data_IF_557457435737
#
_entry.id   IF_557457435737
#
_cell.length_a   1.000
_cell.length_b   1.000
_cell.length_c   1.000
_cell.angle_alpha   90.00
_cell.angle_beta   90.00
_cell.angle_gamma   90.00
#
_symmetry.space_group_name_H-M   'P 1'
#
loop_
_entity.id
_entity.type
_entity.pdbx_description
1 polymer ?
#
# COMPACT_ATOMS: atom_id res chain seq x y z
N UNK A 1 -7.45 -0.48 -39.60
CA UNK A 1 -6.87 -0.48 -37.99
C UNK A 1 -5.25 0.25 -38.04
N UNK A 2 -4.83 1.33 -38.00
CA UNK A 2 -3.87 1.78 -37.77
C UNK A 2 -2.57 1.14 -37.56
N UNK A 3 -3.25 0.61 -36.73
CA UNK A 3 -2.05 -0.86 -36.14
C UNK A 3 -1.96 -1.69 -37.28
N UNK A 4 -0.40 -2.05 -38.01
CA UNK A 4 -0.20 -2.95 -38.90
C UNK A 4 -0.03 -4.58 -38.41
N UNK A 5 0.68 -4.58 -36.90
CA UNK A 5 1.01 -5.70 -36.27
C UNK A 5 -0.23 -6.16 -35.76
N UNK A 6 -0.98 -5.43 -35.16
CA UNK A 6 -2.08 -5.62 -34.50
C UNK A 6 -3.26 -6.15 -35.37
N UNK A 7 -3.24 -5.56 -36.82
CA UNK A 7 -4.30 -6.00 -37.85
C UNK A 7 -3.92 -7.59 -38.53
N UNK A 8 -2.68 -7.59 -38.49
CA UNK A 8 -2.08 -9.19 -39.00
C UNK A 8 -2.33 -10.26 -38.32
N UNK A 9 -1.80 -9.76 -36.65
CA UNK A 9 -2.54 -10.94 -35.72
C UNK A 9 -3.92 -11.23 -35.68
N UNK A 10 -4.68 -10.30 -35.79
CA UNK A 10 -6.09 -10.40 -35.60
C UNK A 10 -6.76 -11.32 -36.80
N UNK A 11 -5.78 -11.22 -38.06
CA UNK A 11 -6.26 -11.98 -39.12
C UNK A 11 -7.33 -13.11 -38.91
N UNK A 12 -6.97 -14.10 -38.49
CA UNK A 12 -7.69 -15.89 -38.38
C UNK A 12 -8.84 -15.63 -37.70
N UNK A 13 -8.73 -14.66 -36.77
CA UNK A 13 -9.76 -13.89 -36.10
C UNK A 13 -11.14 -13.36 -36.89
N UNK A 14 -10.41 -12.27 -37.31
CA UNK A 14 -11.37 -11.80 -38.83
C UNK A 14 -11.92 -12.34 -39.52
N UNK A 15 -10.89 -13.18 -40.12
CA UNK A 15 -11.49 -14.02 -41.19
C UNK A 15 -12.88 -14.54 -40.65
N UNK A 16 -12.57 -15.47 -39.75
CA UNK A 16 -13.89 -16.42 -39.13
C UNK A 16 -15.03 -15.65 -39.09
N UNK A 17 -15.07 -14.57 -38.08
CA UNK A 17 -16.34 -13.78 -37.72
C UNK A 17 -16.81 -13.03 -38.64
N UNK A 18 -15.88 -12.46 -40.32
CA UNK A 18 -16.49 -11.67 -41.43
C UNK A 18 -17.09 -12.98 -42.36
N UNK A 19 -16.46 -13.91 -42.38
CA UNK A 19 -17.26 -15.22 -43.07
C UNK A 19 -18.32 -15.60 -42.59
N UNK A 20 -18.26 -15.69 -41.33
CA UNK A 20 -19.94 -15.67 -40.67
C UNK A 20 -20.50 -14.73 -41.02
N UNK A 21 -20.50 -13.28 -40.98
CA UNK A 21 -21.12 -12.34 -41.25
C UNK A 21 -21.71 -12.76 -42.77
N UNK A 22 -20.94 -12.96 -43.95
CA UNK A 22 -21.35 -12.95 -45.28
C UNK A 22 -22.13 -14.16 -45.27
N UNK A 23 -21.63 -15.57 -45.00
CA UNK A 23 -22.46 -16.44 -44.84
C UNK A 23 -24.40 -16.68 -44.60
N UNK A 24 -24.16 -15.56 -42.86
CA UNK A 24 -25.64 -15.17 -43.03
C UNK A 24 -26.29 -14.12 -43.95
N UNK A 25 -25.34 -13.06 -44.92
CA UNK A 25 -25.82 -12.71 -45.86
C UNK A 25 -26.57 -13.08 -46.64
N UNK A 26 -25.32 -14.17 -47.13
CA UNK A 26 -25.65 -14.52 -48.62
C UNK A 26 -26.83 -15.74 -48.42
N UNK A 27 -26.80 -16.78 -47.45
CA UNK A 27 -27.93 -17.44 -46.90
C UNK A 27 -29.36 -16.57 -46.92
N UNK A 28 -29.54 -15.86 -46.68
CA UNK A 28 -30.82 -14.96 -46.60
C UNK A 28 -30.84 -14.28 -47.94
N UNK A 29 -29.98 -13.69 -48.84
CA UNK A 29 -30.26 -13.14 -50.72
C UNK A 29 -30.28 -14.50 -51.42
N UNK A 30 -29.99 -15.61 -51.29
CA UNK A 30 -30.49 -17.06 -52.16
C UNK A 30 -31.24 -17.23 -51.98
N UNK A 31 -31.90 -17.28 -50.87
CA UNK A 31 -33.55 -17.44 -50.34
C UNK A 31 -34.52 -16.67 -51.30
N UNK A 32 -34.41 -15.64 -51.35
CA UNK A 32 -35.05 -14.53 -52.08
C UNK A 32 -34.60 -15.02 -53.66
N UNK A 33 -33.63 -15.03 -53.91
CA UNK A 33 -33.07 -15.26 -55.66
C UNK A 33 -34.09 -16.66 -55.82
N UNK A 34 -33.67 -17.88 -55.03
CA UNK A 34 -34.51 -19.11 -55.63
C UNK A 34 -35.82 -19.05 -55.39
N UNK A 35 -36.68 -18.16 -54.56
CA UNK A 35 -38.67 -17.57 -55.08
C UNK A 35 -39.01 -17.26 -55.64
N UNK A 36 -37.67 -15.39 -56.27
CA UNK A 36 -38.08 -14.88 -57.50
C UNK A 36 -37.73 -15.92 -58.82
N UNK A 37 -36.43 -16.70 -58.78
CA UNK A 37 -36.68 -18.17 -59.70
C UNK A 37 -37.80 -18.63 -59.92
N UNK A 38 -38.09 -18.88 -59.37
CA UNK A 38 -38.74 -20.08 -59.27
C UNK A 38 -40.62 -19.31 -59.74
N UNK A 39 -40.92 -18.43 -59.32
CA UNK A 39 -41.92 -17.40 -60.07
C UNK A 39 -42.00 -16.95 -61.34
N UNK A 40 -40.31 -16.49 -61.69
CA UNK A 40 -39.83 -15.77 -62.92
C UNK A 40 -39.02 -16.71 -63.55
N UNK A 41 -39.26 -18.07 -64.57
CA UNK A 41 -38.31 -18.80 -64.77
C UNK A 41 -37.41 -18.15 -66.08
N UNK A 42 -38.32 -17.37 -67.17
CA UNK A 42 -37.61 -16.55 -67.97
C UNK A 42 -36.58 -15.47 -67.96
N UNK A 43 -36.40 -15.25 -67.04
CA UNK A 43 -35.34 -13.99 -66.78
C UNK A 43 -34.13 -14.65 -65.68
N UNK A 44 -33.93 -15.94 -65.95
CA UNK A 44 -32.64 -16.75 -65.44
C UNK A 44 -32.00 -16.55 -66.31
N UNK A 45 -32.72 -16.89 -67.76
CA UNK A 45 -31.99 -17.41 -69.10
C UNK A 45 -31.41 -16.01 -69.54
N UNK A 46 -32.16 -14.67 -69.23
CA UNK A 46 -31.43 -13.47 -69.65
C UNK A 46 -30.57 -12.78 -69.01
N UNK A 47 -29.94 -13.45 -67.93
CA UNK A 47 -28.92 -12.98 -67.62
C UNK A 47 -27.65 -14.04 -67.26
N UNK A 48 -27.13 -13.26 -68.53
CA UNK A 48 -25.99 -14.75 -68.90
C UNK A 48 -24.87 -13.51 -68.74
N UNK A 49 -24.73 -12.25 -68.02
CA UNK A 49 -23.54 -11.51 -68.33
C UNK A 49 -22.31 -11.82 -67.04
N UNK A 50 -21.36 -12.06 -67.10
CA UNK A 50 -20.24 -11.99 -66.13
C UNK A 50 -19.76 -10.45 -65.38
N UNK A 51 -20.05 -10.73 -64.26
CA UNK A 51 -19.37 -9.45 -63.88
C UNK A 51 -17.98 -8.93 -63.92
N UNK A 52 -18.31 -7.77 -64.68
CA UNK A 52 -17.17 -7.30 -64.85
C UNK A 52 -16.92 -5.87 -64.51
N UNK A 53 -15.82 -5.38 -63.25
CA UNK A 53 -16.02 -4.12 -62.36
C UNK A 53 -15.70 -3.23 -62.87
N UNK A 54 -15.91 -3.02 -64.13
CA UNK A 54 -15.73 -1.67 -64.96
C UNK A 54 -17.14 -0.75 -64.82
N UNK A 55 -16.99 0.60 -64.84
CA UNK A 55 -18.18 1.61 -64.37
C UNK A 55 -18.12 1.93 -66.14
N UNK A 56 -18.42 1.66 -67.28
CA UNK A 56 -18.70 2.27 -68.08
C UNK A 56 -19.59 0.97 -68.95
N UNK A 57 -20.10 -0.02 -68.08
CA UNK A 57 -20.56 -1.04 -68.73
C UNK A 57 -22.45 0.37 -69.11
N UNK A 58 -22.56 0.25 -70.54
CA UNK A 58 -23.94 0.74 -71.16
C UNK A 58 -25.15 -0.04 -71.04
N UNK A 59 -25.62 -0.92 -70.04
CA UNK A 59 -26.92 -1.38 -70.06
C UNK A 59 -26.47 -2.06 -67.95
N UNK A 60 -25.92 -1.36 -67.05
CA UNK A 60 -25.73 -1.93 -65.78
C UNK A 60 -27.36 -1.56 -65.07
N UNK A 61 -27.85 -2.96 -64.94
CA UNK A 61 -29.18 -2.80 -64.39
C UNK A 61 -28.88 -1.71 -62.41
N UNK A 62 -29.47 -1.27 -62.47
CA UNK A 62 -29.68 -0.35 -61.26
C UNK A 62 -29.76 -1.50 -59.86
N UNK A 63 -28.15 -1.42 -59.11
CA UNK A 63 -28.49 -2.12 -57.59
C UNK A 63 -29.39 -2.22 -56.99
N UNK A 64 -30.12 -3.29 -56.46
CA UNK A 64 -31.51 -2.83 -55.30
C UNK A 64 -30.68 -2.99 -54.05
N UNK A 65 -31.66 -2.06 -53.30
CA UNK A 65 -31.15 -2.00 -52.26
C UNK A 65 -31.31 -3.71 -51.33
N UNK A 66 -30.14 -3.54 -50.25
CA UNK A 66 -30.08 -4.25 -49.41
C UNK A 66 -30.95 -5.20 -48.43
N UNK A 67 -31.99 -4.50 -48.15
CA UNK A 67 -33.14 -5.12 -47.70
C UNK A 67 -34.00 -6.12 -48.29
N UNK A 68 -34.15 -5.20 -49.52
CA UNK A 68 -35.00 -5.80 -50.83
C UNK A 68 -34.59 -7.27 -51.22
N UNK A 69 -32.86 -7.32 -51.21
CA UNK A 69 -31.99 -8.37 -51.76
C UNK A 69 -32.21 -9.70 -51.06
N UNK A 70 -32.48 -9.37 -49.51
CA UNK A 70 -32.33 -10.20 -48.29
C UNK A 70 -34.13 -10.56 -47.88
N UNK A 71 -34.97 -9.92 -48.28
CA UNK A 71 -36.24 -9.58 -47.47
C UNK A 71 -36.40 -9.53 -46.07
N UNK A 72 -35.40 -9.01 -45.33
CA UNK A 72 -35.21 -8.21 -44.26
C UNK A 72 -35.29 -6.87 -43.60
N UNK A 73 -36.06 -6.36 -42.80
CA UNK A 73 -36.35 -5.11 -42.88
C UNK A 73 -35.48 -4.64 -41.80
N UNK A 74 -35.13 -5.20 -40.93
CA UNK A 74 -34.19 -5.12 -39.88
C UNK A 74 -32.86 -5.43 -39.97
N UNK A 75 -32.29 -5.68 -40.89
CA UNK A 75 -31.44 -6.01 -41.46
C UNK A 75 -29.97 -5.17 -40.71
N UNK A 76 -30.24 -3.67 -41.08
CA UNK A 76 -29.10 -3.00 -40.56
C UNK A 76 -29.01 -2.83 -39.28
N UNK A 77 -30.15 -2.91 -38.61
CA UNK A 77 -30.14 -3.26 -37.05
C UNK A 77 -29.09 -4.81 -36.38
N UNK A 78 -29.05 -5.67 -37.08
CA UNK A 78 -28.53 -7.06 -36.90
C UNK A 78 -27.08 -6.72 -37.42
N UNK A 79 -26.98 -5.88 -38.80
CA UNK A 79 -25.34 -5.49 -39.01
C UNK A 79 -24.46 -4.82 -38.42
N UNK A 80 -25.55 -4.20 -37.80
CA UNK A 80 -24.56 -2.83 -36.55
C UNK A 80 -24.46 -3.68 -35.19
N UNK A 81 -25.36 -4.69 -35.13
CA UNK A 81 -25.49 -5.41 -33.22
C UNK A 81 -24.05 -6.56 -34.14
N UNK A 82 -23.74 -7.00 -35.43
CA UNK A 82 -22.94 -7.98 -35.58
C UNK A 82 -21.55 -6.86 -35.96
N UNK A 83 -21.24 -5.96 -36.07
CA UNK A 83 -20.68 -5.38 -36.55
C UNK A 83 -19.95 -4.64 -35.01
N UNK A 84 -20.96 -4.31 -34.00
CA UNK A 84 -20.31 -3.94 -32.75
C UNK A 84 -19.75 -5.09 -31.69
N UNK A 85 -20.54 -6.20 -31.95
CA UNK A 85 -20.12 -7.57 -31.33
C UNK A 85 -18.63 -7.70 -31.91
N UNK A 86 -18.52 -7.76 -33.06
CA UNK A 86 -17.25 -8.06 -34.30
C UNK A 86 -15.60 -6.85 -33.09
N UNK A 87 -15.74 -5.80 -33.01
CA UNK A 87 -14.82 -4.68 -32.83
C UNK A 87 -15.06 -5.12 -31.15
N UNK A 88 -15.98 -5.54 -30.18
CA UNK A 88 -15.52 -5.58 -29.04
C UNK A 88 -15.08 -7.05 -28.56
N UNK A 89 -15.19 -7.97 -29.26
CA UNK A 89 -14.41 -8.95 -29.38
C UNK A 89 -13.12 -9.05 -29.87
N UNK A 90 -13.24 -8.43 -30.94
CA UNK A 90 -11.08 -7.99 -31.69
C UNK A 90 -10.72 -7.45 -30.37
N UNK A 91 -11.04 -6.39 -29.90
CA UNK A 91 -11.02 -5.49 -28.71
C UNK A 91 -10.50 -6.42 -27.47
N UNK A 92 -11.30 -7.27 -27.03
CA UNK A 92 -10.79 -7.89 -26.03
C UNK A 92 -10.31 -9.25 -26.21
N UNK A 93 -9.65 -9.38 -27.60
CA UNK A 93 -9.20 -11.34 -27.61
C UNK A 93 -8.16 -11.24 -26.63
N UNK A 94 -6.89 -10.35 -26.84
CA UNK A 94 -5.66 -10.60 -26.07
C UNK A 94 -5.56 -8.97 -25.27
N UNK A 95 -5.89 -10.34 -24.00
CA UNK A 95 -5.35 -9.73 -22.63
C UNK A 95 -4.22 -9.68 -21.97
N UNK A 96 -3.63 -8.77 -21.47
CA UNK A 96 -2.38 -9.10 -20.79
C UNK A 96 -2.94 -9.40 -19.29
N UNK A 97 -1.75 -10.52 -19.03
CA UNK A 97 -2.26 -10.96 -17.37
C UNK A 97 -0.75 -10.56 -16.76
N UNK A 98 -0.56 -9.84 -16.68
CA UNK A 98 1.14 -8.71 -15.73
C UNK A 98 0.60 -9.47 -14.16
N UNK A 99 1.40 -10.14 -13.57
CA UNK A 99 1.89 -11.00 -12.46
C UNK A 99 2.90 -9.40 -11.89
N UNK A 100 2.34 -8.64 -10.41
CA UNK A 100 3.41 -7.83 -9.75
C UNK A 100 4.08 -8.72 -8.81
N UNK A 101 5.22 -8.76 -8.49
CA UNK A 101 6.00 -8.90 -7.36
C UNK A 101 4.85 -8.78 -6.21
N UNK A 102 5.31 -9.76 -5.27
CA UNK A 102 4.67 -10.04 -4.32
C UNK A 102 4.73 -8.83 -3.33
N UNK A 103 4.26 -8.59 -2.41
CA UNK A 103 3.91 -6.83 -1.56
C UNK A 103 4.88 -6.72 -0.48
N UNK A 104 5.83 -5.59 -0.49
CA UNK A 104 6.50 -5.53 0.92
C UNK A 104 5.32 -6.58 2.15
N UNK A 105 6.16 -6.73 3.43
CA UNK A 105 5.88 -6.76 4.91
C UNK A 105 5.04 -5.48 4.92
N UNK A 106 5.61 -4.45 4.73
CA UNK A 106 5.53 -2.81 5.16
C UNK A 106 3.93 -2.50 4.23
N UNK A 107 4.02 -3.08 3.15
CA UNK A 107 2.60 -2.74 2.53
C UNK A 107 1.46 -3.72 3.02
N UNK A 108 1.78 -4.66 3.52
CA UNK A 108 0.59 -5.73 3.92
C UNK A 108 0.13 -5.59 4.85
N UNK A 109 0.85 -4.76 5.66
CA UNK A 109 0.40 -4.62 7.06
C UNK A 109 -0.56 -3.35 7.01
N UNK A 110 0.07 -2.38 6.40
CA UNK A 110 -0.69 -0.93 6.37
C UNK A 110 -1.86 -1.12 5.55
N UNK A 111 -2.21 -2.35 4.62
CA UNK A 111 -3.51 -2.31 4.03
C UNK A 111 -4.21 -2.89 5.29
N UNK A 112 -3.89 -4.29 6.37
CA UNK A 112 -4.61 -4.72 7.23
C UNK A 112 -4.81 -3.35 8.12
N UNK A 113 -4.21 -2.83 8.64
CA UNK A 113 -4.21 -1.71 9.52
C UNK A 113 -5.59 -0.15 9.02
N UNK A 114 -5.59 -0.34 7.87
CA UNK A 114 -6.58 0.76 7.21
C UNK A 114 -7.77 -0.10 6.83
N UNK A 115 -7.53 -1.77 6.55
CA UNK A 115 -8.94 -2.80 6.97
C UNK A 115 -9.46 -2.47 8.43
N UNK A 116 -8.99 -2.67 8.91
CA UNK A 116 -9.14 -2.64 10.62
C UNK A 116 -9.76 -2.00 10.74
N UNK A 117 -9.16 -0.33 10.38
CA UNK A 117 -10.15 0.79 10.74
C UNK A 117 -11.64 1.21 10.40
N UNK A 118 -11.45 0.91 8.33
CA UNK A 118 -12.75 0.94 7.36
C UNK A 118 -13.96 0.07 8.75
N UNK A 119 -13.46 -1.10 9.09
CA UNK A 119 -14.57 -1.66 9.56
C UNK A 119 -14.78 -1.56 11.06
N UNK A 120 -13.75 -0.60 11.91
CA UNK A 120 -14.16 0.31 12.98
C UNK A 120 -15.32 1.47 12.76
N UNK A 121 -14.97 1.82 11.64
CA UNK A 121 -16.03 2.81 11.35
C UNK A 121 -17.44 2.29 10.95
N UNK A 122 -17.48 1.58 10.42
CA UNK A 122 -18.82 1.20 9.53
C UNK A 122 -19.23 0.41 10.66
N UNK A 123 -18.74 -0.37 12.46
CA UNK A 123 -19.36 -0.42 13.18
C UNK A 123 -19.99 0.51 14.23
N UNK A 124 -19.53 1.77 13.84
CA UNK A 124 -20.12 2.97 14.44
C UNK A 124 -21.41 3.69 14.03
N UNK A 125 -21.29 3.94 12.77
CA UNK A 125 -22.55 3.97 11.82
C UNK A 125 -23.77 3.20 12.09
N UNK A 126 -23.32 1.97 12.23
CA UNK A 126 -24.78 1.24 12.42
C UNK A 126 -25.07 1.50 13.86
N UNK A 127 -24.32 1.35 14.93
CA UNK A 127 -24.98 1.74 16.29
C UNK A 127 -25.68 3.07 16.56
N UNK A 128 -25.49 3.86 15.54
CA UNK A 128 -25.85 5.19 16.06
C UNK A 128 -27.23 4.99 15.08
N UNK A 129 -27.77 4.66 14.23
CA UNK A 129 -28.78 4.29 13.61
C UNK A 129 -29.96 3.29 14.08
N UNK A 130 -29.31 2.96 14.89
CA UNK A 130 -30.46 2.27 15.96
C UNK A 130 -30.72 2.90 17.73
N UNK A 131 -30.10 3.54 18.44
CA UNK A 131 -30.40 4.01 19.26
C UNK A 131 -31.29 5.38 19.16
N UNK A 132 -31.68 5.65 17.82
CA UNK A 132 -32.88 6.90 17.38
C UNK A 132 -34.36 6.56 17.34
N UNK A 133 -34.34 4.98 17.97
CA UNK A 133 -36.05 5.03 17.76
C UNK A 133 -36.65 3.76 18.83
N UNK A 134 -36.58 4.73 20.23
CA UNK A 134 -37.08 4.15 20.91
C UNK A 134 -37.12 4.92 22.28
N UNK A 135 -37.60 6.10 21.93
CA UNK A 135 -38.58 7.21 23.01
C UNK A 135 -39.62 7.63 22.23
N UNK A 136 -41.09 6.76 22.77
CA UNK A 136 -42.48 7.86 21.89
C UNK A 136 -43.50 7.86 22.81
N UNK A 137 -43.80 9.17 23.13
CA UNK A 137 -45.27 9.60 24.19
C UNK A 137 -45.16 10.22 25.31
N UNK A 138 -46.02 11.33 25.42
CA UNK A 138 -46.82 12.47 25.28
C UNK A 138 -46.61 13.74 25.15
N UNK A 139 -47.87 13.95 23.66
CA UNK A 139 -48.20 15.55 23.85
C UNK A 139 -48.82 16.52 25.20
N UNK A 140 -48.48 17.90 24.91
CA UNK A 140 -48.88 18.75 25.79
C UNK A 140 -48.20 20.10 25.42
N UNK A 141 -48.88 20.93 24.81
CA UNK A 141 -49.14 22.12 24.34
C UNK A 141 -48.82 23.35 25.61
N UNK A 142 -48.03 24.63 24.66
CA UNK A 142 -47.85 25.52 25.05
C UNK A 142 -46.71 26.74 24.39
N UNK A 143 -46.68 27.49 23.49
CA UNK A 143 -45.75 28.62 22.56
C UNK A 143 -44.93 29.49 23.21
N UNK A 144 -43.77 29.58 22.69
CA UNK A 144 -43.73 31.20 22.64
C UNK A 144 -42.39 31.53 21.79
N UNK A 145 -42.35 31.94 20.64
CA UNK A 145 -41.32 32.46 19.53
C UNK A 145 -40.02 31.99 20.03
N UNK A 146 -39.22 31.97 18.65
CA UNK A 146 -38.77 32.40 17.71
C UNK A 146 -36.87 33.51 17.90
N UNK A 147 -36.30 32.86 17.06
CA UNK A 147 -35.48 33.86 16.13
C UNK A 147 -33.90 32.62 15.21
N UNK A 148 -33.72 33.30 14.19
CA UNK A 148 -33.52 32.69 13.11
C UNK A 148 -32.21 32.39 12.76
N UNK A 149 -32.23 31.24 12.11
CA UNK A 149 -31.40 30.83 10.44
C UNK A 149 -30.02 30.64 11.10
N UNK A 150 -28.94 30.12 9.47
CA UNK A 150 -29.46 29.83 8.55
C UNK A 150 -28.46 28.27 7.84
N UNK A 151 -28.80 27.50 7.09
CA UNK A 151 -28.19 26.90 6.15
C UNK A 151 -26.61 27.34 6.28
N UNK A 152 -26.18 26.10 6.37
CA UNK A 152 -24.27 26.65 6.25
C UNK A 152 -23.65 25.01 5.82
N UNK A 153 -23.61 24.97 4.57
CA UNK A 153 -22.64 24.05 4.09
C UNK A 153 -21.17 24.67 4.80
N UNK A 154 -20.24 23.70 5.64
CA UNK A 154 -19.47 23.66 5.61
C UNK A 154 -18.61 22.68 4.91
N UNK A 155 -18.63 22.23 4.03
CA UNK A 155 -17.21 22.63 3.28
C UNK A 155 -16.16 21.80 3.85
N UNK A 156 -15.14 20.83 3.71
CA UNK A 156 -13.59 20.92 3.54
C UNK A 156 -13.27 21.93 3.75
N UNK A 157 -12.32 22.12 5.51
CA UNK A 157 -12.12 23.17 5.41
C UNK A 157 -10.51 22.88 4.64
N UNK A 158 -10.14 23.74 3.79
CA UNK A 158 -9.02 24.19 3.09
C UNK A 158 -7.38 23.95 3.49
N UNK A 159 -7.06 23.25 3.25
CA UNK A 159 -5.05 23.80 3.22
C UNK A 159 -5.25 25.03 3.59
N UNK A 160 -5.22 25.29 4.59
CA UNK A 160 -4.93 26.67 5.20
C UNK A 160 -3.30 26.51 4.35
N UNK A 161 -2.78 27.45 4.12
CA UNK A 161 -1.05 28.07 3.76
C UNK A 161 -0.25 27.52 4.86
N UNK A 162 0.46 26.69 5.43
CA UNK A 162 1.18 26.28 6.36
C UNK A 162 2.72 27.42 6.11
N UNK A 163 2.59 28.57 5.94
CA UNK A 163 3.61 29.43 6.14
C UNK A 163 4.61 28.66 7.10
N UNK A 164 5.78 28.48 6.74
CA UNK A 164 6.44 27.27 7.68
C UNK A 164 7.15 28.59 9.06
N UNK A 165 6.56 28.11 9.89
CA UNK A 165 6.72 28.32 11.37
C UNK A 165 8.53 27.92 11.36
N UNK A 166 9.68 28.50 11.56
CA UNK A 166 11.35 27.56 11.62
C UNK A 166 11.09 26.29 12.68
N UNK A 167 9.92 25.74 12.22
CA UNK A 167 10.33 24.48 13.23
C UNK A 167 11.54 23.67 13.92
N UNK A 168 11.42 23.47 15.05
CA UNK A 168 12.71 23.08 15.62
C UNK A 168 12.81 21.89 15.57
N UNK A 169 12.76 20.77 14.61
CA UNK A 169 12.30 19.05 14.25
C UNK A 169 13.26 18.65 13.69
N UNK A 170 13.24 17.30 14.32
CA UNK A 170 15.02 16.46 13.50
C UNK A 170 13.92 16.26 11.73
N UNK A 171 14.95 16.16 10.71
CA UNK A 171 14.84 15.84 9.67
C UNK A 171 14.84 14.50 8.65
N UNK A 172 16.01 13.79 9.11
CA UNK A 172 16.90 12.83 9.12
C UNK A 172 17.47 12.18 10.06
N UNK A 173 17.39 10.53 10.16
CA UNK A 173 18.31 9.79 11.31
C UNK A 173 19.81 10.55 11.70
N UNK A 174 20.27 10.95 9.69
CA UNK A 174 21.40 11.63 10.46
C UNK A 174 21.54 13.19 11.12
N UNK A 175 20.92 13.29 10.98
CA UNK A 175 20.37 15.14 11.94
C UNK A 175 20.18 14.52 13.40
N UNK A 176 19.66 13.12 13.31
CA UNK A 176 19.39 12.90 14.73
C UNK A 176 20.66 12.94 15.53
N UNK A 177 21.36 12.11 14.64
CA UNK A 177 22.61 11.15 14.92
C UNK A 177 23.91 12.55 15.46
N UNK A 178 23.40 13.47 14.24
CA UNK A 178 24.70 14.91 14.64
C UNK A 178 24.33 15.59 15.70
N UNK A 179 22.86 15.82 16.17
CA UNK A 179 22.64 16.11 17.71
C UNK A 179 22.93 15.38 18.65
N UNK A 180 22.37 14.08 18.71
CA UNK A 180 23.04 13.10 20.05
C UNK A 180 24.20 12.91 20.59
N UNK A 181 24.63 12.80 19.40
CA UNK A 181 26.12 12.27 19.25
C UNK A 181 26.32 11.02 19.20
N UNK A 182 27.27 10.57 18.55
CA UNK A 182 27.65 8.78 18.30
C UNK A 182 27.44 8.05 19.47
N UNK A 183 27.65 8.13 20.19
CA UNK A 183 27.65 7.27 21.26
C UNK A 183 25.43 6.97 21.63
N UNK A 184 25.59 8.28 22.13
CA UNK A 184 24.22 8.53 22.65
C UNK A 184 23.26 7.98 21.51
N UNK A 185 23.71 8.05 20.08
CA UNK A 185 22.08 7.26 18.90
C UNK A 185 22.39 5.76 18.50
N UNK A 186 23.68 5.31 18.82
CA UNK A 186 24.22 4.09 19.11
C UNK A 186 22.98 3.66 20.18
N UNK A 187 23.07 4.03 21.34
CA UNK A 187 22.56 3.54 22.07
C UNK A 187 20.85 3.75 21.87
N UNK A 188 20.73 4.93 21.56
CA UNK A 188 19.06 4.70 21.57
C UNK A 188 18.70 4.04 20.26
N UNK A 189 19.38 3.96 18.83
CA UNK A 189 18.92 3.19 17.60
C UNK A 189 18.80 1.61 18.50
N UNK A 190 19.93 1.19 19.16
CA UNK A 190 19.71 -0.41 19.42
C UNK A 190 18.68 -0.67 20.38
N UNK A 191 18.12 0.48 21.50
CA UNK A 191 16.58 -0.19 22.27
C UNK A 191 15.37 0.21 21.04
N UNK A 192 15.13 1.11 19.90
CA UNK A 192 14.38 1.25 19.05
C UNK A 192 14.46 -0.44 18.19
N UNK A 193 15.68 -0.55 17.99
CA UNK A 193 15.94 -2.11 16.90
C UNK A 193 15.39 -3.44 17.65
N UNK A 194 15.34 -3.54 19.32
CA UNK A 194 14.89 -4.17 19.88
C UNK A 194 13.59 -4.05 20.55
N UNK A 195 12.92 -3.43 20.33
CA UNK A 195 11.31 -3.12 20.46
C UNK A 195 11.18 -2.78 21.87
N UNK A 196 12.81 -2.39 22.64
CA UNK A 196 12.38 -1.69 23.87
C UNK A 196 11.41 -0.57 24.52
N UNK A 197 11.45 -0.33 25.35
CA UNK A 197 10.42 1.18 25.46
C UNK A 197 11.40 2.46 25.21
N UNK A 198 10.98 3.48 24.38
CA UNK A 198 12.01 4.46 23.96
C UNK A 198 10.79 5.96 24.84
N UNK A 199 11.28 6.59 25.49
CA UNK A 199 10.78 7.20 26.50
C UNK A 199 10.97 8.54 25.94
N UNK A 200 10.03 9.63 25.59
CA UNK A 200 10.66 11.20 25.02
C UNK A 200 9.75 11.88 25.72
N UNK A 201 10.93 12.73 26.65
CA UNK A 201 10.54 13.32 27.64
C UNK A 201 10.72 15.30 27.21
N UNK A 202 9.88 15.94 26.87
CA UNK A 202 10.18 17.23 26.59
C UNK A 202 8.88 18.39 26.85
N UNK A 203 8.97 19.54 26.51
CA UNK A 203 7.89 20.32 26.64
C UNK A 203 7.34 20.74 25.13
N UNK A 204 7.99 20.34 23.96
CA UNK A 204 7.72 20.24 22.97
C UNK A 204 7.14 19.12 22.16
N UNK A 205 5.96 19.52 21.52
CA UNK A 205 5.39 17.96 21.22
C UNK A 205 5.80 17.65 19.85
N UNK A 206 5.63 18.93 19.04
CA UNK A 206 6.30 19.01 17.85
C UNK A 206 8.17 18.45 17.47
N UNK A 207 8.62 18.78 18.19
CA UNK A 207 10.01 17.75 18.55
C UNK A 207 10.05 16.20 18.41
N UNK A 208 9.02 15.95 19.70
CA UNK A 208 8.75 14.86 20.21
C UNK A 208 8.14 13.73 18.61
N UNK A 209 6.70 14.41 17.94
CA UNK A 209 6.53 13.93 16.97
C UNK A 209 7.58 13.31 16.18
N UNK A 210 8.23 14.68 15.45
CA UNK A 210 9.01 14.57 14.85
C UNK A 210 10.51 13.20 15.13
N UNK A 211 10.66 13.35 16.02
CA UNK A 211 11.72 12.47 16.70
C UNK A 211 10.96 10.82 16.39
N UNK A 212 10.26 10.92 16.74
CA UNK A 212 9.20 9.38 16.62
C UNK A 212 9.36 9.38 15.14
N UNK A 213 9.15 10.14 13.87
CA UNK A 213 8.98 9.74 12.20
C UNK A 213 9.84 9.35 12.20
N UNK A 214 11.33 10.07 12.56
CA UNK A 214 12.54 9.44 12.64
C UNK A 214 12.48 8.33 12.52
N UNK A 215 12.62 8.03 13.88
CA UNK A 215 13.24 6.94 14.39
C UNK A 215 12.42 5.20 14.23
N UNK A 216 11.20 5.56 13.73
CA UNK A 216 9.97 4.69 13.42
C UNK A 216 10.68 4.16 11.81
N UNK A 217 11.21 4.41 11.21
CA UNK A 217 12.00 4.60 10.23
C UNK A 217 12.60 3.19 9.70
N UNK A 218 13.58 3.07 11.18
CA UNK A 218 14.24 1.47 11.58
C UNK A 218 13.81 0.41 12.04
N UNK A 219 12.41 0.96 11.77
CA UNK A 219 11.38 -0.31 12.23
C UNK A 219 10.85 -0.91 11.09
N UNK A 220 10.11 -2.07 10.77
CA UNK A 220 8.90 -2.75 10.11
C UNK A 220 8.05 -2.14 10.52
N UNK A 221 6.53 -1.41 10.08
CA UNK A 221 5.46 -0.91 10.34
C UNK A 221 4.48 -1.65 11.15
N UNK A 222 4.87 -2.97 11.27
CA UNK A 222 3.93 -3.74 12.35
C UNK A 222 4.58 -3.97 13.80
N UNK A 223 5.68 -3.51 13.88
CA UNK A 223 6.79 -3.82 15.16
C UNK A 223 6.56 -2.14 15.97
N UNK A 224 5.71 -1.31 15.48
CA UNK A 224 5.46 0.06 15.78
C UNK A 224 4.05 0.39 16.18
N UNK A 225 4.27 1.09 17.89
CA UNK A 225 3.12 1.07 18.67
C UNK A 225 3.19 2.43 19.04
N UNK A 226 2.72 3.38 18.95
CA UNK A 226 3.21 4.76 19.71
C UNK A 226 2.38 5.40 20.31
N UNK A 227 2.76 6.28 21.33
CA UNK A 227 1.71 6.50 22.12
C UNK A 227 2.46 8.45 22.03
N UNK A 228 1.98 9.54 20.96
CA UNK A 228 2.56 10.14 20.47
C UNK A 228 2.91 11.45 21.89
N UNK A 229 1.96 11.73 22.75
CA UNK A 229 2.57 12.35 24.01
C UNK A 229 1.32 12.56 25.06
N UNK A 230 1.69 11.79 26.62
CA UNK A 230 1.25 11.81 27.63
C UNK A 230 1.13 12.43 28.48
N UNK A 231 0.30 12.80 29.54
CA UNK A 231 -0.07 13.45 30.48
C UNK A 231 0.67 12.56 31.51
N UNK A 232 0.93 11.01 31.78
CA UNK A 232 0.43 10.11 32.17
C UNK A 232 1.66 8.93 31.61
N UNK A 233 2.51 8.51 32.65
CA UNK A 233 3.59 6.96 32.20
C UNK A 233 2.48 6.02 31.60
N UNK A 234 3.20 5.06 30.97
CA UNK A 234 2.35 4.20 29.88
C UNK A 234 3.17 2.72 30.08
N UNK A 235 3.02 1.82 30.31
CA UNK A 235 3.71 0.20 30.07
C UNK A 235 3.72 -0.17 28.38
N UNK A 236 5.14 -0.51 28.68
CA UNK A 236 6.10 -1.25 27.56
C UNK A 236 5.04 -2.00 26.59
N UNK A 237 3.70 -2.48 27.11
CA UNK A 237 2.67 -3.36 26.82
C UNK A 237 1.44 -2.74 25.79
N UNK A 238 1.37 -1.21 26.13
CA UNK A 238 0.39 -0.17 25.23
C UNK A 238 1.42 0.23 24.50
N UNK A 239 2.86 0.87 24.58
CA UNK A 239 3.70 1.63 23.31
C UNK A 239 4.93 1.22 23.04
N UNK A 240 5.78 1.24 22.99
CA UNK A 240 7.39 0.82 23.03
C UNK A 240 7.39 2.31 22.18
N UNK A 241 6.66 3.29 21.99
CA UNK A 241 7.52 5.11 21.59
C UNK A 241 6.13 5.54 22.58
N UNK A 242 6.79 6.60 23.31
CA UNK A 242 6.17 7.39 24.58
C UNK A 242 6.91 8.57 24.52
N UNK A 243 5.82 9.26 23.97
CA UNK A 243 6.28 11.24 24.03
C UNK A 243 5.67 11.20 25.68
N UNK A 244 6.22 12.18 26.58
CA UNK A 244 5.86 12.44 27.86
C UNK A 244 6.13 13.62 28.50
N UNK A 245 5.19 14.37 28.89
CA UNK A 245 5.00 16.06 29.57
C UNK A 245 6.57 15.76 30.22
N UNK A 246 6.95 16.44 30.76
CA UNK A 246 7.94 17.34 31.60
C UNK A 246 7.87 17.01 33.21
N UNK A 247 6.76 17.06 33.28
CA UNK A 247 6.19 16.84 34.84
C UNK A 247 5.83 15.43 35.34
N UNK A 248 5.60 14.71 34.14
CA UNK A 248 5.67 13.12 34.51
C UNK A 248 6.87 12.28 35.03
N UNK A 249 6.33 11.45 35.86
CA UNK A 249 7.46 10.44 37.07
C UNK A 249 7.02 9.65 36.31
N UNK A 250 8.90 9.02 36.05
CA UNK A 250 8.80 7.66 35.07
C UNK A 250 9.06 6.79 36.62
N UNK A 251 9.04 5.34 36.71
CA UNK A 251 8.89 4.63 38.04
C UNK A 251 10.00 4.28 37.81
N UNK A 252 10.59 4.12 38.93
CA UNK A 252 12.10 4.17 39.31
C UNK A 252 12.66 2.85 39.09
N UNK A 253 11.93 1.72 38.69
CA UNK A 253 12.12 0.12 38.29
C UNK A 253 12.19 0.45 36.57
N UNK A 254 11.82 1.41 35.75
CA UNK A 254 11.38 1.59 34.61
C UNK A 254 13.20 2.08 33.86
N UNK A 255 13.62 3.37 34.91
CA UNK A 255 15.06 3.96 34.89
C UNK A 255 16.13 2.98 34.80
N UNK A 256 16.01 2.30 36.16
CA UNK A 256 17.00 1.46 36.19
C UNK A 256 17.06 -0.05 35.09
N UNK A 257 16.19 -0.02 34.18
CA UNK A 257 15.42 -1.59 33.02
C UNK A 257 16.60 -1.29 31.90
N UNK A 258 17.20 -2.15 31.71
CA UNK A 258 17.84 -2.66 30.28
C UNK A 258 17.06 -2.43 29.14
N UNK A 259 15.70 -2.69 29.50
CA UNK A 259 14.61 -2.98 28.36
C UNK A 259 13.72 -1.12 28.15
N UNK A 260 14.46 0.24 28.85
CA UNK A 260 13.85 1.34 28.39
C UNK A 260 15.61 2.19 28.39
N UNK A 261 14.98 2.74 27.62
CA UNK A 261 16.07 4.48 27.32
C UNK A 261 14.87 5.65 27.26
N UNK A 262 15.34 5.98 28.00
CA UNK A 262 14.77 8.11 28.09
C UNK A 262 15.50 9.09 27.27
N UNK A 263 15.00 9.89 26.66
CA UNK A 263 15.83 10.74 26.36
C UNK A 263 15.13 12.16 26.43
N UNK A 264 15.65 12.91 27.45
CA UNK A 264 14.96 14.11 28.12
C UNK A 264 15.64 15.50 27.58
N UNK A 265 14.25 16.27 26.95
CA UNK A 265 15.37 17.34 26.02
C UNK A 265 14.90 18.48 27.49
N UNK A 266 15.99 19.61 27.90
CA UNK A 266 15.91 20.10 28.18
C UNK A 266 16.37 22.02 27.39
N UNK A 267 15.70 22.77 27.75
CA UNK A 267 16.16 24.35 27.23
C UNK A 267 17.35 24.92 27.54
N UNK A 268 18.60 24.62 26.72
CA UNK A 268 19.86 25.00 26.82
C UNK A 268 19.72 26.66 27.93
N UNK A 269 20.09 26.72 28.70
CA UNK A 269 20.70 28.07 29.66
C UNK A 269 21.49 29.15 28.97
N UNK A 270 20.70 29.92 28.46
CA UNK A 270 21.55 31.50 27.74
C UNK A 270 22.74 31.67 28.25
N UNK A 271 23.62 30.97 28.07
CA UNK A 271 25.34 31.54 28.06
C UNK A 271 25.94 31.68 27.06
N UNK A 272 26.60 32.78 27.09
CA UNK A 272 27.51 33.82 26.28
C UNK A 272 27.48 33.66 24.53
N UNK A 273 26.67 34.68 24.48
CA UNK A 273 26.73 35.35 22.69
C UNK A 273 27.70 34.10 21.67
N UNK A 274 26.49 34.26 20.59
CA UNK A 274 27.85 33.68 19.51
C UNK A 274 27.70 34.93 18.88
N UNK A 275 29.28 34.85 18.06
CA UNK A 275 29.39 36.29 17.17
C UNK A 275 28.55 36.09 16.00
N UNK A 276 28.22 37.75 15.97
CA UNK A 276 27.30 37.70 14.93
C UNK A 276 28.00 37.47 13.26
N UNK A 277 26.90 36.78 12.49
CA UNK A 277 27.32 36.58 11.02
C UNK A 277 27.44 34.85 10.58
N UNK A 278 25.90 34.18 10.63
CA UNK A 278 25.70 32.96 9.78
C UNK A 278 24.17 32.63 10.25
N UNK A 279 23.34 33.52 9.13
CA UNK A 279 21.84 33.64 9.18
C UNK A 279 21.47 31.95 8.34
N UNK A 280 21.87 30.94 9.05
CA UNK A 280 21.46 30.07 8.60
C UNK A 280 21.33 28.39 9.80
N UNK A 281 20.10 28.37 10.19
CA UNK A 281 19.43 27.03 10.57
C UNK A 281 19.89 25.52 11.31
N UNK A 282 20.11 26.21 12.46
CA UNK A 282 20.32 24.91 13.24
C UNK A 282 19.46 24.78 14.72
N UNK A 283 18.25 24.69 13.86
CA UNK A 283 16.76 25.38 15.18
C UNK A 283 17.08 24.38 16.32
N UNK A 284 18.16 23.34 16.13
CA UNK A 284 17.36 22.24 17.31
C UNK A 284 18.82 22.75 18.49
N UNK A 285 19.68 23.96 17.94
CA UNK A 285 20.82 23.76 18.85
C UNK A 285 20.52 24.48 20.48
N UNK A 286 19.34 24.66 20.37
CA UNK A 286 18.72 25.60 21.71
C UNK A 286 18.39 24.57 22.71
N UNK A 287 18.27 23.34 22.26
CA UNK A 287 18.08 22.41 23.15
C UNK A 287 18.98 21.44 23.99
N UNK A 288 18.99 20.93 24.80
CA UNK A 288 20.05 20.08 25.25
C UNK A 288 19.58 18.62 25.63
N UNK A 289 20.17 17.37 25.19
CA UNK A 289 19.40 16.04 24.63
C UNK A 289 20.38 15.37 25.53
N UNK A 290 19.69 14.95 27.15
CA UNK A 290 20.35 13.77 27.65
C UNK A 290 20.07 12.53 27.58
N UNK A 291 20.76 11.64 27.23
CA UNK A 291 20.34 10.05 27.02
C UNK A 291 20.28 9.00 27.95
N UNK A 292 19.65 8.65 28.57
CA UNK A 292 20.05 7.86 29.67
C UNK A 292 19.17 6.49 29.38
N UNK A 293 19.77 5.21 30.06
CA UNK A 293 19.09 3.81 29.88
C UNK A 293 19.92 3.02 31.41
N UNK A 294 19.05 1.95 31.62
CA UNK A 294 19.66 1.29 32.52
C UNK A 294 20.80 0.02 32.46
N UNK A 295 20.88 0.38 30.72
CA UNK A 295 21.29 -1.23 30.01
C UNK A 295 23.39 -0.41 30.16
N UNK A 296 23.57 -1.67 30.46
CA UNK A 296 25.20 -1.67 31.37
C UNK A 296 25.62 -1.28 29.60
N UNK A 297 26.90 0.27 29.61
CA UNK A 297 27.09 0.85 28.98
C UNK A 297 28.55 -0.37 28.58
N UNK A 298 28.43 -1.21 27.71
CA UNK A 298 29.33 -2.23 27.01
C UNK A 298 29.37 -1.38 26.19
N UNK A 299 31.05 -0.68 26.15
CA UNK A 299 31.32 -0.10 24.79
C UNK A 299 31.57 -1.26 23.33
N UNK A 300 31.32 -2.26 23.83
CA UNK A 300 31.60 -3.97 23.45
C UNK A 300 30.32 -4.48 22.85
N UNK A 301 28.80 -3.73 23.18
CA UNK A 301 28.23 -4.67 21.91
C UNK A 301 28.49 -4.06 20.65
N UNK A 302 28.65 -5.15 19.61
CA UNK A 302 28.72 -5.35 18.24
C UNK A 302 27.46 -5.23 17.54
N UNK A 303 26.66 -6.10 18.45
CA UNK A 303 25.52 -5.70 17.61
C UNK A 303 24.09 -4.77 17.54
N UNK A 304 22.92 -5.29 17.16
CA UNK A 304 23.12 -6.19 15.82
C UNK A 304 23.13 -5.66 14.37
N UNK A 305 23.77 -6.84 13.40
CA UNK A 305 24.65 -6.53 12.53
C UNK A 305 24.00 -5.20 11.15
N UNK A 306 22.33 -4.92 11.85
CA UNK A 306 21.83 -4.20 10.86
C UNK A 306 21.91 -2.55 11.26
N UNK A 307 22.16 -2.55 12.60
CA UNK A 307 22.47 -1.42 13.45
C UNK A 307 24.02 -0.57 12.85
N UNK A 308 24.93 -1.86 12.24
CA UNK A 308 26.69 -1.30 12.05
C UNK A 308 26.37 -1.16 10.83
N UNK A 309 25.50 -1.84 10.10
CA UNK A 309 25.48 -1.52 8.48
C UNK A 309 24.52 0.63 8.29
N UNK A 310 23.52 0.33 9.22
CA UNK A 310 23.01 2.25 9.35
C UNK A 310 23.87 2.95 10.09
N UNK A 311 24.85 2.89 10.81
CA UNK A 311 25.75 3.49 11.33
C UNK A 311 26.52 3.84 10.11
N UNK A 312 27.26 3.12 9.55
CA UNK A 312 28.25 3.37 8.65
C UNK A 312 27.98 4.16 7.08
N UNK A 313 26.43 3.84 7.26
CA UNK A 313 25.53 4.81 6.13
C UNK A 313 25.63 6.17 6.61
N UNK A 314 25.22 6.36 7.89
CA UNK A 314 24.99 7.82 8.16
C UNK A 314 25.71 8.91 8.67
N UNK A 315 27.26 7.67 8.78
CA UNK A 315 28.26 8.24 8.96
C UNK A 315 29.46 8.75 8.00
N UNK A 316 29.28 8.05 6.60
CA UNK A 316 29.28 8.44 5.41
C UNK A 316 28.91 9.85 4.49
N UNK A 317 29.14 10.86 4.80
CA UNK A 317 28.91 12.35 4.14
C UNK A 317 28.88 12.16 2.68
N UNK A 318 29.44 11.77 2.09
CA UNK A 318 28.86 11.01 0.34
C UNK A 318 27.74 10.70 0.18
N UNK A 319 27.07 9.93 1.18
CA UNK A 319 25.64 9.63 1.19
C UNK A 319 24.72 10.59 1.04
N UNK A 320 23.88 10.83 0.20
CA UNK A 320 23.12 11.82 0.26
C UNK A 320 21.83 11.20 0.83
N UNK A 321 21.07 12.15 1.30
CA UNK A 321 19.62 11.60 2.49
C UNK A 321 19.26 10.21 1.64
N UNK A 322 18.55 10.65 0.68
CA UNK A 322 17.85 9.68 0.12
C UNK A 322 18.29 8.33 -0.12
N UNK A 323 19.38 8.55 -0.69
CA UNK A 323 20.36 7.35 -0.51
C UNK A 323 20.32 6.46 0.56
N UNK A 324 20.77 7.06 1.76
CA UNK A 324 20.68 6.35 2.69
C UNK A 324 19.10 5.88 3.62
N UNK A 325 18.07 6.94 3.16
CA UNK A 325 16.57 6.18 3.48
C UNK A 325 16.37 4.99 2.58
N UNK A 326 17.08 4.77 0.95
CA UNK A 326 17.00 3.95 -0.21
C UNK A 326 17.56 2.49 0.91
N UNK A 327 18.83 2.49 1.41
CA UNK A 327 19.62 1.68 1.82
C UNK A 327 18.93 1.47 2.99
N UNK A 328 18.50 2.26 4.34
CA UNK A 328 17.44 1.47 5.06
C UNK A 328 16.19 0.59 5.12
N UNK A 329 15.50 1.10 3.59
CA UNK A 329 14.11 0.18 3.55
C UNK A 329 14.89 -1.41 2.83
N UNK A 330 16.11 -0.91 2.08
CA UNK A 330 16.90 -2.81 1.17
C UNK A 330 16.92 -3.18 2.64
N UNK A 331 17.95 -2.76 3.67
CA UNK A 331 17.93 -3.01 4.96
C UNK A 331 17.01 -3.94 5.95
N UNK A 332 15.91 -2.72 5.56
CA UNK A 332 14.70 -3.26 6.49
C UNK A 332 14.08 -4.89 5.83
N UNK A 333 13.90 -4.80 3.97
CA UNK A 333 13.53 -5.89 3.65
C UNK A 333 14.79 -7.04 3.57
N UNK A 334 15.86 -7.02 3.71
CA UNK A 334 16.49 -7.97 3.93
C UNK A 334 16.38 -8.72 5.26
N UNK A 335 16.21 -7.69 6.36
CA UNK A 335 16.11 -8.62 7.74
C UNK A 335 14.90 -8.73 7.86
N UNK A 336 13.65 -8.56 7.43
CA UNK A 336 12.53 -8.75 7.31
C UNK A 336 12.26 -10.37 6.55
N UNK A 337 13.11 -10.44 5.36
CA UNK A 337 13.05 -11.81 4.88
C UNK A 337 13.62 -12.67 5.41
N UNK A 338 14.62 -12.21 6.12
CA UNK A 338 14.60 -13.40 7.06
C UNK A 338 14.58 -14.04 8.14
N UNK A 339 13.36 -12.93 8.86
CA UNK A 339 12.06 -13.17 9.90
C UNK A 339 11.24 -13.94 9.44
N UNK A 340 10.73 -13.75 8.31
CA UNK A 340 9.94 -14.86 7.15
C UNK A 340 10.03 -16.19 7.13
N UNK A 341 11.46 -16.32 7.22
CA UNK A 341 12.25 -17.30 6.70
C UNK A 341 12.17 -18.24 8.07
N UNK A 342 12.43 -17.30 9.16
CA UNK A 342 13.09 -17.89 10.55
C UNK A 342 11.58 -18.24 10.98
N UNK A 343 10.31 -17.82 10.44
CA UNK A 343 9.00 -17.45 11.78
C UNK A 343 8.51 -19.30 10.53
N UNK A 344 8.76 -19.19 9.33
CA UNK A 344 8.34 -20.61 8.42
C UNK A 344 9.00 -21.96 9.33
N UNK A 345 10.40 -21.63 9.72
CA UNK A 345 11.41 -23.18 9.78
C UNK A 345 10.86 -23.20 11.26
N UNK A 346 10.26 -22.32 12.64
CA UNK A 346 10.42 -22.32 13.70
C UNK A 346 8.88 -22.43 14.08
N UNK A 347 7.91 -21.46 13.68
CA UNK A 347 6.39 -21.59 13.93
C UNK A 347 5.78 -22.65 12.66
N UNK A 348 6.12 -23.18 11.80
CA UNK A 348 5.12 -23.60 10.71
C UNK A 348 5.87 -25.10 10.94
N UNK A 349 6.94 -25.11 10.46
CA UNK A 349 7.90 -26.73 10.16
C UNK A 349 7.72 -27.01 11.44
N UNK A 350 7.89 -26.59 12.52
CA UNK A 350 8.32 -27.06 13.91
C UNK A 350 9.49 -27.71 14.29
N UNK A 351 10.69 -27.05 13.55
CA UNK A 351 11.86 -27.70 12.90
C UNK A 351 13.17 -27.67 14.40
N UNK A 352 13.48 -28.86 15.12
CA UNK A 352 14.45 -28.55 16.35
C UNK A 352 15.12 -27.74 16.40
N UNK A 353 15.82 -26.98 17.29
CA UNK A 353 16.67 -26.00 18.19
C UNK A 353 17.81 -26.11 17.06
N UNK A 354 18.73 -27.64 16.73
CA UNK A 354 19.85 -27.30 15.75
C UNK A 354 19.46 -27.39 14.59
N UNK A 355 18.75 -27.21 13.37
CA UNK A 355 18.46 -27.14 12.64
C UNK A 355 17.97 -25.58 12.70
N UNK A 356 17.68 -25.03 13.76
CA UNK A 356 17.47 -23.67 13.79
C UNK A 356 18.78 -22.53 13.67
N UNK A 357 19.89 -23.26 14.51
CA UNK A 357 21.18 -22.84 14.62
C UNK A 357 21.91 -22.86 13.45
N UNK A 358 21.21 -24.10 12.74
CA UNK A 358 22.27 -24.12 11.39
C UNK A 358 21.46 -23.20 10.43
N UNK A 359 20.49 -22.97 10.23
CA UNK A 359 19.78 -21.82 9.46
C UNK A 359 20.13 -20.32 10.10
N UNK A 360 20.56 -20.23 11.11
CA UNK A 360 20.55 -19.20 11.69
C UNK A 360 22.22 -18.49 11.31
N UNK A 361 23.10 -19.49 11.11
CA UNK A 361 24.23 -19.21 10.74
C UNK A 361 24.53 -19.05 9.39
N UNK A 362 23.72 -20.01 8.18
CA UNK A 362 23.52 -19.57 6.84
C UNK A 362 23.05 -18.14 6.33
N UNK A 363 22.18 -17.59 7.06
CA UNK A 363 21.07 -16.31 7.60
C UNK A 363 22.54 -15.03 8.05
N UNK A 364 23.50 -15.76 8.14
CA UNK A 364 24.43 -14.49 8.74
C UNK A 364 23.74 -13.76 10.42
N UNK A 365 22.92 -15.33 10.99
CA UNK A 365 22.19 -13.88 12.31
C UNK A 365 22.34 -14.86 13.08
N UNK A 366 23.29 -15.52 13.46
CA UNK A 366 23.82 -16.41 14.41
C UNK A 366 24.26 -16.06 15.91
N UNK A 367 24.48 -14.67 15.66
CA UNK A 367 25.25 -13.33 16.74
C UNK A 367 23.81 -13.16 17.83
N UNK A 368 23.92 -12.77 19.11
CA UNK A 368 22.71 -13.06 20.02
C UNK A 368 22.18 -11.91 20.05
N UNK A 369 22.73 -10.78 19.30
CA UNK A 369 21.70 -9.63 19.20
C UNK A 369 21.09 -9.46 17.71
N UNK A 370 21.48 -10.39 17.12
CA UNK A 370 20.29 -10.65 15.39
C UNK A 370 19.55 -11.80 16.08
N UNK A 371 19.84 -12.59 16.96
CA UNK A 371 18.92 -13.68 17.30
C UNK A 371 17.89 -12.87 17.87
N UNK A 372 18.00 -11.52 18.84
CA UNK A 372 16.90 -11.20 19.69
C UNK A 372 16.44 -9.91 18.58
N UNK A 373 16.93 -9.78 18.00
CA UNK A 373 16.16 -8.43 16.57
C UNK A 373 15.36 -9.19 16.06
N UNK A 374 15.61 -10.71 15.49
CA UNK A 374 14.43 -11.64 14.56
C UNK A 374 13.54 -11.87 15.18
N UNK A 375 13.17 -12.52 16.42
CA UNK A 375 12.71 -12.58 17.75
C UNK A 375 11.37 -11.51 17.72
N UNK A 376 12.10 -10.50 17.93
CA UNK A 376 11.41 -8.89 18.14
C UNK A 376 10.63 -8.55 16.98
N UNK A 377 11.33 -8.67 15.91
CA UNK A 377 10.93 -8.10 14.10
C UNK A 377 9.55 -9.31 13.61
N UNK A 378 9.42 -10.66 14.63
CA UNK A 378 8.48 -11.59 14.55
C UNK A 378 7.48 -11.01 14.94
N UNK A 379 6.84 -10.18 15.55
CA UNK A 379 6.08 -9.62 15.82
C UNK A 379 5.14 -8.90 15.27
N UNK A 380 5.98 -8.11 14.30
CA UNK A 380 5.81 -7.36 12.94
C UNK A 380 5.09 -8.01 12.02
N UNK A 381 5.39 -9.02 11.84
CA UNK A 381 5.03 -9.51 10.52
C UNK A 381 2.82 -9.81 10.42
N UNK A 382 3.07 -9.34 9.18
CA UNK A 382 1.48 -9.43 9.14
C UNK A 382 0.65 -10.74 9.40
N UNK A 383 -0.85 -10.21 9.78
CA UNK A 383 -1.73 -11.26 10.02
C UNK A 383 -2.07 -11.81 9.01
N UNK A 384 -2.37 -11.95 7.96
CA UNK A 384 -2.42 -12.01 6.68
C UNK A 384 -1.66 -13.25 6.42
N UNK A 385 -0.57 -12.91 6.59
CA UNK A 385 0.84 -13.48 6.02
C UNK A 385 1.07 -14.70 6.93
N UNK A 386 0.71 -14.83 8.13
CA UNK A 386 0.67 -15.42 9.15
C UNK A 386 -0.23 -16.91 9.64
N UNK A 387 -1.25 -16.50 9.23
CA UNK A 387 -2.66 -17.22 8.79
C UNK A 387 -2.40 -18.09 7.58
N UNK A 388 -2.32 -16.97 6.24
CA UNK A 388 -2.13 -18.01 5.23
C UNK A 388 -0.88 -19.33 5.01
N UNK A 389 0.33 -18.63 5.74
CA UNK A 389 1.61 -20.05 6.12
C UNK A 389 0.84 -20.63 7.09
N UNK A 390 0.14 -20.75 8.15
CA UNK A 390 -0.57 -21.95 8.91
C UNK A 390 -1.55 -22.56 8.40
N UNK A 391 -2.33 -21.66 7.58
CA UNK A 391 -2.98 -22.68 7.02
C UNK A 391 -2.94 -23.59 5.49
N UNK A 392 -1.66 -23.31 5.11
CA UNK A 392 -0.93 -24.11 4.14
C UNK A 392 -0.93 -25.25 4.64
N UNK A 393 -0.16 -25.67 5.46
CA UNK A 393 0.41 -27.03 6.45
C UNK A 393 -0.56 -27.90 7.20
N UNK A 394 -1.79 -26.85 7.89
CA UNK A 394 -3.24 -27.51 7.94
C UNK A 394 -3.97 -28.52 7.12
N UNK A 395 -3.65 -28.05 5.59
CA UNK A 395 -4.48 -28.49 4.53
C UNK A 395 -3.75 -30.10 4.32
N UNK A 396 -4.17 -31.44 4.31
CA UNK A 396 -3.94 -32.80 3.32
C UNK A 396 -4.11 -32.59 2.92
N UNK A 397 -2.49 -33.20 1.96
CA UNK A 397 -2.54 -33.05 0.30
C UNK A 397 -3.73 -33.84 -0.43
N UNK A 398 -4.32 -33.11 -1.25
CA UNK A 398 -6.00 -33.82 -1.49
C UNK A 398 -4.82 -35.11 -2.36
N UNK A 399 -6.02 -35.72 -1.81
CA UNK A 399 -5.44 -37.31 -2.28
C UNK A 399 -5.83 -37.35 -3.37
N UNK A 400 -4.93 -37.76 -4.85
CA UNK A 400 -4.85 -38.08 -6.01
C UNK A 400 -5.82 -38.96 -6.26
N UNK A 401 -6.80 -38.70 -7.25
CA UNK A 401 -7.57 -39.90 -7.88
C UNK A 401 -6.68 -40.93 -8.20
N UNK A 402 -6.01 -42.30 -7.67
CA UNK A 402 -6.00 -43.14 -8.25
C UNK A 402 -7.05 -43.77 -9.56
N UNK A 403 -6.52 -43.61 -10.38
CA UNK A 403 -7.24 -44.17 -12.05
C UNK A 403 -6.65 -45.76 -11.80
#
# INVERSE_FOLDING_TARGET
MMDRIYLINSWPFLLGKIRGIIDELQGKALKVFEAEQFGCPQRAQRMNTAFTPFLHQRNGNAARSLTSLTSDDNLWACLHTSFAWLLKACGSRLTEKLLEGAPTEDTLVQMEKLADLEEESESWDNSEAEEEKASVLPEGAEGRELTKCPTGSSSLSDCESWQPRKLSVFQSLRHMRQVLGASSFRMLAWHVLMGNQVIWKSRDTDLVLSAFEVLRTMLPVGCVRVIPYSSQYEEAYRCNFLGLSPHVQIPTHVLSSEFAVVVEVHTAAPSSLPPAGCEDDQSLSKYEFVVTSGSAVAADRVGPTILNKMEAALTNQNLSVDVVDQCLICLKEEWMNKVKVLFKFTKVDSRPKEDTQKLLSILGASEEDNVKLLKFWMTGLSKTYKSHLMSTVRSPPATEPRN
#
